data_IF_020304930755
#
_entry.id   IF_020304930755
#
_cell.length_a   1.000
_cell.length_b   1.000
_cell.length_c   1.000
_cell.angle_alpha   90.00
_cell.angle_beta   90.00
_cell.angle_gamma   90.00
#
_symmetry.space_group_name_H-M   'P 1'
#
loop_
_entity.id
_entity.type
_entity.pdbx_description
1 polymer ?
#
# COMPACT_ATOMS: atom_id res chain seq x y z
N UNK A 1 -19.85 -6.23 47.51
CA UNK A 1 -19.61 -5.01 47.20
C UNK A 1 -19.89 -4.98 45.96
N UNK A 2 -21.03 -4.10 45.61
CA UNK A 2 -22.03 -3.48 43.97
C UNK A 2 -21.06 -2.39 44.02
N UNK A 3 -20.24 -1.93 42.54
CA UNK A 3 -20.12 -1.07 41.91
C UNK A 3 -21.04 -0.16 41.29
N UNK A 4 -20.91 1.42 41.77
CA UNK A 4 -22.06 2.11 40.87
C UNK A 4 -21.43 2.59 39.92
N UNK A 5 -22.36 2.01 38.98
CA UNK A 5 -22.29 2.05 37.27
C UNK A 5 -23.05 4.01 36.50
N UNK A 6 -22.15 4.50 36.41
CA UNK A 6 -22.63 6.05 35.47
C UNK A 6 -22.58 5.71 34.20
N UNK A 7 -23.82 5.70 33.51
CA UNK A 7 -23.91 5.41 32.41
C UNK A 7 -24.21 7.37 31.14
N UNK A 8 -22.80 7.33 30.94
CA UNK A 8 -22.79 8.54 29.95
C UNK A 8 -23.26 8.39 28.74
N UNK A 9 -24.51 8.94 27.71
CA UNK A 9 -25.31 8.96 26.45
C UNK A 9 -25.21 9.70 25.90
N UNK A 10 -25.31 10.23 24.27
CA UNK A 10 -25.83 11.37 23.44
C UNK A 10 -27.30 11.87 24.15
N UNK A 11 -27.48 12.80 23.85
CA UNK A 11 -28.50 13.56 23.46
C UNK A 11 -29.60 13.35 21.97
N UNK A 12 -28.68 12.73 21.35
CA UNK A 12 -29.36 12.00 20.32
C UNK A 12 -29.99 10.86 20.38
N UNK A 13 -29.35 9.97 21.30
CA UNK A 13 -29.99 8.30 21.38
C UNK A 13 -31.72 8.35 21.68
N UNK A 14 -31.95 7.41 20.49
CA UNK A 14 -33.37 7.23 19.91
C UNK A 14 -34.55 6.33 21.74
N UNK A 15 -33.40 5.71 21.86
CA UNK A 15 -34.22 4.83 23.16
C UNK A 15 -32.87 4.69 24.57
N UNK A 16 -33.07 6.05 25.37
CA UNK A 16 -32.05 5.99 26.21
C UNK A 16 -32.51 4.52 27.67
N UNK A 17 -33.58 4.56 27.27
CA UNK A 17 -34.25 3.43 28.00
C UNK A 17 -33.58 1.93 28.11
N UNK A 18 -32.93 1.60 26.80
CA UNK A 18 -32.20 -0.23 26.79
C UNK A 18 -30.92 0.44 26.86
N UNK A 19 -30.40 1.30 27.26
CA UNK A 19 -28.74 1.59 27.44
C UNK A 19 -28.17 0.56 28.34
N UNK A 20 -29.24 0.80 29.61
CA UNK A 20 -28.52 -0.38 31.10
C UNK A 20 -28.25 -1.49 30.38
N UNK A 21 -29.29 -2.29 29.61
CA UNK A 21 -29.39 -3.72 28.79
C UNK A 21 -28.09 -3.87 28.22
N UNK A 22 -27.75 -3.05 26.86
CA UNK A 22 -26.89 -3.25 26.45
C UNK A 22 -25.35 -3.09 26.90
N UNK A 23 -25.68 -1.95 27.79
CA UNK A 23 -24.12 -1.06 28.73
C UNK A 23 -23.96 -2.56 29.62
N UNK A 24 -24.76 -3.85 30.26
CA UNK A 24 -24.23 -4.57 31.16
C UNK A 24 -23.73 -6.02 30.12
N UNK A 25 -24.18 -6.08 29.23
CA UNK A 25 -23.53 -6.91 28.08
C UNK A 25 -22.09 -6.49 27.63
N UNK A 26 -21.69 -5.20 27.75
CA UNK A 26 -20.17 -4.79 27.69
C UNK A 26 -19.17 -4.30 28.93
N UNK A 27 -19.62 -4.34 29.99
CA UNK A 27 -19.38 -4.40 31.52
C UNK A 27 -19.43 -6.19 32.08
N UNK A 28 -19.93 -7.14 31.06
CA UNK A 28 -19.90 -8.33 31.84
C UNK A 28 -18.09 -8.92 30.86
N UNK A 29 -18.02 -9.57 32.13
CA UNK A 29 -16.75 -9.81 31.81
C UNK A 29 -16.37 -11.14 30.49
N UNK A 30 -15.35 -11.21 29.76
CA UNK A 30 -15.43 -12.11 28.99
C UNK A 30 -14.30 -12.82 29.20
N UNK A 31 -13.75 -14.32 28.64
CA UNK A 31 -13.09 -14.56 28.34
C UNK A 31 -11.70 -14.05 27.73
N UNK A 32 -10.85 -13.91 28.32
CA UNK A 32 -10.07 -13.39 27.87
C UNK A 32 -8.25 -14.03 27.18
N UNK A 33 -8.30 -13.86 25.54
CA UNK A 33 -6.79 -14.74 25.28
C UNK A 33 -5.61 -14.44 25.97
N UNK A 34 -4.88 -15.79 26.50
CA UNK A 34 -3.70 -15.59 27.12
C UNK A 34 -2.57 -14.56 26.17
N UNK A 35 -2.03 -13.43 26.83
CA UNK A 35 -1.03 -12.81 26.71
C UNK A 35 0.09 -14.28 25.77
N UNK A 36 -0.06 -13.81 24.75
CA UNK A 36 0.63 -14.84 23.76
C UNK A 36 2.00 -13.80 23.75
N UNK A 37 3.34 -14.86 24.11
CA UNK A 37 4.94 -14.18 24.21
C UNK A 37 5.21 -14.54 23.00
N UNK A 38 6.24 -13.84 22.44
CA UNK A 38 6.69 -14.03 20.98
C UNK A 38 7.74 -14.54 21.19
N UNK A 39 7.78 -15.56 20.00
CA UNK A 39 8.15 -16.62 20.21
C UNK A 39 9.25 -16.79 18.58
N UNK A 40 10.50 -16.26 17.85
CA UNK A 40 10.88 -16.40 16.73
C UNK A 40 10.60 -18.21 16.10
N UNK A 41 9.77 -18.30 15.22
CA UNK A 41 9.74 -19.37 14.37
C UNK A 41 10.55 -20.40 13.89
N UNK A 42 11.71 -19.08 13.50
CA UNK A 42 12.87 -20.03 13.42
C UNK A 42 14.28 -19.35 14.46
N UNK A 43 14.54 -19.69 15.65
CA UNK A 43 15.53 -19.81 16.16
C UNK A 43 16.64 -19.76 15.42
N UNK A 44 17.75 -18.61 15.99
CA UNK A 44 19.25 -18.77 15.37
C UNK A 44 19.74 -20.05 15.28
N UNK A 45 20.26 -20.53 14.20
CA UNK A 45 20.99 -21.74 14.08
C UNK A 45 22.42 -21.15 13.47
N UNK A 46 23.04 -21.01 14.30
CA UNK A 46 24.66 -20.80 13.67
C UNK A 46 25.02 -21.94 12.37
N UNK A 47 24.52 -22.99 12.48
CA UNK A 47 25.11 -24.18 11.17
C UNK A 47 24.39 -23.59 10.12
N UNK A 48 23.25 -22.49 9.91
CA UNK A 48 22.52 -21.71 8.95
C UNK A 48 22.99 -21.06 8.47
N UNK A 49 23.61 -21.04 7.12
CA UNK A 49 24.44 -19.77 6.66
C UNK A 49 23.37 -18.87 5.61
N UNK A 50 22.85 -17.81 6.26
CA UNK A 50 21.68 -16.92 5.23
C UNK A 50 22.54 -16.87 3.85
N UNK A 51 21.79 -17.07 2.36
CA UNK A 51 22.12 -16.56 1.42
C UNK A 51 22.07 -14.68 1.11
N UNK A 52 23.62 -14.11 1.10
CA UNK A 52 23.38 -13.08 0.98
C UNK A 52 24.19 -12.57 -0.47
N UNK A 53 23.17 -11.55 -1.22
CA UNK A 53 23.91 -11.33 -2.57
C UNK A 53 25.19 -10.48 -2.49
N UNK A 54 25.91 -11.07 -3.41
CA UNK A 54 27.67 -10.89 -4.07
C UNK A 54 27.10 -8.74 -3.72
N UNK A 55 26.32 -8.21 -4.48
CA UNK A 55 26.09 -6.84 -4.76
C UNK A 55 25.75 -6.01 -3.28
N UNK A 56 26.29 -5.23 -2.94
CA UNK A 56 25.83 -3.93 -2.00
C UNK A 56 24.95 -3.32 -2.42
N UNK A 57 24.03 -2.72 -1.79
CA UNK A 57 22.93 -1.58 -2.22
C UNK A 57 24.09 -0.07 -2.66
N UNK A 58 23.11 0.30 -3.38
CA UNK A 58 24.08 2.12 -3.57
C UNK A 58 23.93 2.70 -1.94
N UNK A 59 25.15 3.47 -1.86
CA UNK A 59 24.76 3.78 -0.56
C UNK A 59 25.25 5.40 -1.36
N UNK A 60 24.46 6.07 -0.86
CA UNK A 60 24.38 7.72 -1.15
C UNK A 60 25.51 8.67 -0.05
N UNK A 61 26.31 9.29 -0.12
CA UNK A 61 26.74 10.21 0.60
C UNK A 61 26.34 11.06 1.15
N UNK A 62 26.21 11.64 2.33
CA UNK A 62 25.52 12.62 3.01
C UNK A 62 25.66 14.32 2.14
N UNK A 63 26.72 14.42 1.39
CA UNK A 63 26.80 15.57 0.28
C UNK A 63 25.86 14.48 -0.98
N UNK A 64 25.45 14.04 -1.28
CA UNK A 64 24.97 13.51 -2.36
C UNK A 64 23.50 13.91 -1.93
N UNK A 65 23.45 12.87 -0.39
CA UNK A 65 21.69 13.57 -0.15
C UNK A 65 21.32 14.66 0.14
N UNK A 66 22.23 15.87 0.47
CA UNK A 66 22.40 16.73 0.88
C UNK A 66 21.73 17.97 -0.68
N UNK A 67 22.75 17.33 -1.54
CA UNK A 67 22.64 17.60 -2.92
C UNK A 67 21.03 17.39 -4.01
N UNK A 68 20.63 16.35 -3.45
CA UNK A 68 19.22 15.87 -3.68
C UNK A 68 17.94 16.99 -3.37
N UNK A 69 18.42 17.09 -1.80
CA UNK A 69 17.71 18.10 -1.14
C UNK A 69 17.23 19.69 -1.76
N UNK A 70 18.46 19.97 -2.20
CA UNK A 70 18.43 20.94 -2.84
C UNK A 70 17.65 21.23 -3.78
N UNK A 71 17.69 20.26 -4.73
CA UNK A 71 16.31 19.91 -6.17
C UNK A 71 15.48 19.68 -5.89
N UNK A 72 15.07 18.81 -4.50
CA UNK A 72 13.91 18.67 -3.99
C UNK A 72 13.11 20.10 -3.51
N UNK A 73 13.71 21.29 -2.91
CA UNK A 73 13.10 22.41 -2.33
C UNK A 73 13.30 23.20 -3.58
N UNK A 74 13.80 23.63 -4.46
CA UNK A 74 13.25 24.22 -5.81
C UNK A 74 12.23 23.66 -6.47
N UNK A 75 11.55 22.38 -6.07
CA UNK A 75 9.86 21.88 -6.82
C UNK A 75 8.90 21.86 -5.76
N UNK A 76 9.38 22.31 -4.79
CA UNK A 76 8.23 22.23 -3.99
C UNK A 76 7.27 23.53 -3.60
N UNK A 77 7.41 24.41 -4.46
CA UNK A 77 7.23 26.16 -4.39
C UNK A 77 5.42 25.93 -4.23
N UNK A 78 4.66 25.36 -4.45
CA UNK A 78 3.55 25.22 -4.86
C UNK A 78 2.17 24.19 -3.95
N UNK A 79 2.95 23.53 -3.03
CA UNK A 79 1.65 22.58 -2.03
C UNK A 79 2.39 22.51 -0.35
N UNK A 80 1.79 23.56 0.48
CA UNK A 80 2.04 23.23 1.74
C UNK A 80 0.74 21.83 2.03
N UNK A 81 1.94 20.93 2.00
CA UNK A 81 1.50 19.72 2.42
C UNK A 81 1.39 19.47 3.67
N UNK A 82 0.57 19.57 4.33
CA UNK A 82 1.08 19.06 6.01
C UNK A 82 1.56 18.11 6.29
N UNK A 83 2.52 17.59 6.20
CA UNK A 83 3.50 16.43 6.76
C UNK A 83 3.17 16.33 7.62
N UNK A 84 2.39 14.76 7.56
CA UNK A 84 1.72 14.29 8.78
C UNK A 84 2.99 13.20 8.89
N UNK A 85 4.11 13.38 9.56
CA UNK A 85 4.68 12.49 10.58
C UNK A 85 4.56 11.71 11.63
N UNK A 86 3.95 10.34 11.41
CA UNK A 86 3.38 10.19 12.65
C UNK A 86 4.41 8.83 13.32
N UNK A 87 6.13 9.39 13.37
CA UNK A 87 6.97 9.01 14.13
C UNK A 87 7.69 10.01 14.94
N UNK A 88 7.15 11.44 14.81
CA UNK A 88 7.68 12.52 15.75
C UNK A 88 7.15 11.94 17.09
N UNK A 89 6.51 11.53 17.31
CA UNK A 89 6.37 10.92 18.91
C UNK A 89 6.90 9.39 19.30
N UNK A 90 7.37 8.72 18.70
CA UNK A 90 7.81 7.56 18.72
C UNK A 90 9.55 7.70 19.37
N UNK A 91 9.73 7.69 20.11
CA UNK A 91 11.09 7.57 20.58
C UNK A 91 11.93 6.40 20.06
N UNK A 92 11.34 5.41 19.50
CA UNK A 92 12.22 4.50 19.06
C UNK A 92 12.78 4.23 17.56
N UNK A 93 12.03 5.75 17.00
CA UNK A 93 12.06 6.26 15.51
C UNK A 93 12.98 7.10 15.44
N UNK A 94 13.72 7.64 16.61
CA UNK A 94 14.50 8.69 16.83
C UNK A 94 16.15 8.51 16.16
N UNK A 95 16.68 8.91 15.30
CA UNK A 95 18.09 8.88 14.91
C UNK A 95 18.70 9.02 16.53
N UNK A 96 19.41 7.55 16.94
CA UNK A 96 19.89 8.01 18.58
C UNK A 96 21.62 8.71 17.52
N UNK A 97 22.02 9.96 17.59
CA UNK A 97 23.25 10.41 17.44
C UNK A 97 24.23 10.35 18.66
N UNK A 98 24.08 9.25 19.32
CA UNK A 98 25.34 8.36 20.40
C UNK A 98 25.01 7.29 20.01
N UNK A 99 25.65 6.50 19.17
CA UNK A 99 26.15 5.37 19.65
C UNK A 99 27.36 4.97 18.23
N UNK A 100 28.80 5.81 19.07
CA UNK A 100 30.13 5.63 18.55
C UNK A 100 30.30 3.95 18.69
N UNK A 101 31.13 3.86 17.46
CA UNK A 101 32.36 3.15 17.25
C UNK A 101 32.10 1.59 17.21
N UNK A 102 31.72 0.94 16.49
CA UNK A 102 31.97 -0.23 15.92
C UNK A 102 32.44 -0.70 14.57
N UNK A 103 33.30 -0.18 14.20
CA UNK A 103 34.13 -0.29 13.17
C UNK A 103 34.52 -2.25 12.74
N UNK A 104 34.36 -2.92 11.81
CA UNK A 104 34.94 -3.90 10.82
C UNK A 104 35.31 -3.55 10.02
N UNK A 105 36.26 -2.84 8.95
CA UNK A 105 36.89 -2.60 8.57
C UNK A 105 38.29 -3.35 7.90
N UNK A 106 37.80 -4.73 7.04
CA UNK A 106 38.69 -5.43 6.21
C UNK A 106 39.01 -4.95 5.27
N UNK A 107 40.31 -4.36 5.13
CA UNK A 107 41.06 -3.71 3.95
C UNK A 107 41.47 -4.97 3.55
N UNK A 108 41.90 -4.73 1.74
CA UNK A 108 42.18 -5.87 0.79
C UNK A 108 42.29 -4.76 -0.35
N UNK A 109 43.49 -4.32 -0.47
CA UNK A 109 44.23 -3.54 -1.25
C UNK A 109 43.84 -4.84 -3.15
N UNK A 110 43.90 -3.81 -3.76
CA UNK A 110 43.99 -3.94 -5.33
C UNK A 110 43.83 -3.16 -5.81
N UNK A 111 44.69 -2.63 -6.57
CA UNK A 111 45.09 -1.54 -7.81
C UNK A 111 44.47 -1.70 -8.85
N UNK A 112 44.08 -0.24 -9.30
CA UNK A 112 44.07 -0.09 -10.84
C UNK A 112 43.82 -1.18 -11.64
N UNK A 113 43.37 -1.16 -12.71
CA UNK A 113 43.91 -0.80 -14.11
C UNK A 113 42.20 -0.17 -15.37
N UNK A 114 42.40 0.62 -15.63
CA UNK A 114 41.36 1.01 -16.48
C UNK A 114 41.93 0.75 -17.88
N UNK A 115 41.04 0.22 -19.00
CA UNK A 115 41.04 -0.54 -20.05
C UNK A 115 40.04 -1.21 -20.93
N UNK A 116 39.57 -0.49 -21.61
CA UNK A 116 38.87 0.08 -22.99
C UNK A 116 38.08 -1.14 -23.42
N UNK A 117 36.96 -1.04 -24.33
CA UNK A 117 36.53 -1.98 -25.78
C UNK A 117 35.95 -2.75 -25.63
N UNK A 118 34.35 -2.74 -25.83
CA UNK A 118 33.76 -3.14 -27.31
C UNK A 118 33.77 -4.78 -27.05
N UNK A 119 32.74 -5.49 -26.30
CA UNK A 119 32.26 -6.31 -27.70
C UNK A 119 30.29 -6.70 -27.38
N UNK A 120 29.65 -6.25 -28.25
CA UNK A 120 28.15 -6.67 -28.79
C UNK A 120 28.18 -8.66 -27.94
N UNK A 121 26.70 -8.91 -27.33
CA UNK A 121 26.58 -10.20 -27.00
C UNK A 121 25.15 -9.94 -26.60
N UNK A 122 24.37 -10.01 -27.15
CA UNK A 122 23.17 -11.00 -27.14
C UNK A 122 21.55 -11.08 -26.17
N UNK A 123 21.26 -10.39 -26.29
CA UNK A 123 19.50 -11.02 -25.97
C UNK A 123 19.50 -12.16 -24.43
N UNK A 124 19.66 -11.82 -23.54
CA UNK A 124 19.19 -12.03 -22.20
C UNK A 124 17.87 -11.53 -21.73
N UNK A 125 16.73 -12.19 -22.14
CA UNK A 125 15.60 -11.84 -21.24
C UNK A 125 15.38 -11.39 -19.86
N UNK A 126 15.97 -10.04 -20.00
CA UNK A 126 15.94 -9.30 -18.56
C UNK A 126 14.24 -9.17 -17.90
N UNK A 127 14.28 -10.17 -16.83
CA UNK A 127 12.99 -10.44 -15.82
C UNK A 127 12.71 -9.22 -15.63
N UNK A 128 11.85 -8.37 -16.38
CA UNK A 128 11.32 -7.65 -16.17
C UNK A 128 10.26 -7.43 -14.89
N UNK A 129 11.45 -6.65 -14.22
CA UNK A 129 10.89 -6.65 -12.54
C UNK A 129 9.52 -5.87 -12.25
N UNK A 130 8.87 -6.84 -11.23
CA UNK A 130 7.59 -5.97 -10.54
C UNK A 130 7.39 -4.60 -10.23
N UNK A 131 7.10 -3.83 -10.67
CA UNK A 131 6.62 -2.35 -10.41
C UNK A 131 5.46 -2.12 -9.38
N UNK A 132 5.48 -1.27 -8.44
CA UNK A 132 4.11 -0.62 -7.99
C UNK A 132 4.30 0.61 -7.63
N UNK A 133 2.91 1.20 -7.68
CA UNK A 133 2.71 2.40 -7.40
C UNK A 133 1.38 2.72 -6.57
N UNK A 134 1.73 3.79 -6.10
CA UNK A 134 0.92 3.86 -4.95
C UNK A 134 -0.03 5.49 -4.94
N UNK A 135 -1.15 5.55 -4.53
CA UNK A 135 -1.80 6.93 -4.34
C UNK A 135 -2.04 7.31 -2.89
N UNK A 136 -1.37 8.84 -3.31
CA UNK A 136 -1.47 9.73 -1.98
C UNK A 136 -2.60 9.98 -1.27
N UNK A 137 -3.30 9.59 0.00
CA UNK A 137 -4.36 10.05 0.35
C UNK A 137 -4.94 11.86 0.18
N UNK A 138 -5.17 11.80 -0.26
CA UNK A 138 -5.91 13.45 -1.06
C UNK A 138 -7.57 13.68 -0.44
N UNK A 139 -7.70 14.90 0.27
CA UNK A 139 -8.66 15.03 0.46
C UNK A 139 -10.28 15.84 -0.44
N UNK A 140 -9.27 15.89 -1.86
CA UNK A 140 -10.62 16.69 -2.87
C UNK A 140 -11.08 15.06 -3.39
N UNK A 141 -10.53 13.79 -3.09
CA UNK A 141 -11.06 12.63 -3.77
C UNK A 141 -12.12 12.36 -3.32
N UNK A 142 -12.73 12.29 -2.10
CA UNK A 142 -13.80 11.58 -1.56
C UNK A 142 -15.19 12.74 -1.95
N UNK A 143 -15.04 13.82 -2.30
CA UNK A 143 -16.64 14.25 -2.72
C UNK A 143 -17.12 14.01 -3.79
N UNK A 144 -16.32 13.20 -4.65
CA UNK A 144 -17.18 12.35 -6.52
C UNK A 144 -17.67 10.91 -5.77
N UNK A 145 -17.71 10.90 -4.61
CA UNK A 145 -18.31 9.19 -4.86
C UNK A 145 -19.33 8.95 -4.54
N UNK A 146 -20.28 8.03 -5.66
CA UNK A 146 -21.54 7.95 -5.47
C UNK A 146 -21.00 7.09 -4.72
N UNK A 147 -23.05 6.79 -3.88
CA UNK A 147 -22.88 5.57 -3.03
C UNK A 147 -23.20 4.32 -4.07
N UNK A 148 -22.44 2.79 -3.62
CA UNK A 148 -22.36 1.65 -4.47
C UNK A 148 -24.07 1.30 -4.62
N UNK A 149 -23.55 0.60 -6.26
CA UNK A 149 -24.85 0.33 -6.84
C UNK A 149 -25.55 -1.13 -6.03
N UNK A 150 -26.88 -1.24 -6.17
CA UNK A 150 -27.83 -1.92 -5.90
C UNK A 150 -26.98 -3.37 -5.60
N UNK A 151 -26.49 -3.86 -7.03
CA UNK A 151 -25.91 -4.90 -7.33
C UNK A 151 -24.75 -5.41 -6.61
N UNK A 152 -23.79 -4.47 -6.05
CA UNK A 152 -22.68 -4.39 -5.45
C UNK A 152 -23.36 -4.76 -4.09
N UNK A 153 -24.00 -3.27 -3.35
CA UNK A 153 -24.60 -3.71 -1.89
C UNK A 153 -25.10 -5.16 -1.95
N UNK A 154 -25.62 -5.64 -2.78
CA UNK A 154 -26.64 -7.05 -3.00
C UNK A 154 -25.40 -8.13 -2.30
N UNK A 155 -24.14 -7.93 -3.08
CA UNK A 155 -23.41 -9.01 -3.46
C UNK A 155 -22.15 -8.85 -1.96
N UNK A 156 -22.11 -8.02 -0.95
CA UNK A 156 -21.47 -7.48 -0.39
C UNK A 156 -22.17 -8.07 1.13
N UNK A 157 -23.57 -7.92 0.49
CA UNK A 157 -24.45 -8.54 1.75
C UNK A 157 -24.35 -9.89 2.24
N UNK A 158 -24.46 -10.35 1.04
CA UNK A 158 -24.28 -12.29 0.85
C UNK A 158 -22.97 -12.56 0.70
N UNK A 159 -21.73 -12.10 1.02
CA UNK A 159 -20.81 -12.43 1.26
C UNK A 159 -20.49 -11.73 2.99
N UNK A 160 -20.55 -10.72 3.74
CA UNK A 160 -20.89 -10.18 4.37
C UNK A 160 -19.15 -9.39 5.10
N UNK A 161 -19.47 -9.35 3.62
CA UNK A 161 -18.09 -7.59 3.47
C UNK A 161 -18.32 -6.47 3.96
N UNK A 162 -17.43 -6.33 4.90
CA UNK A 162 -16.99 -4.91 5.22
C UNK A 162 -16.53 -3.75 4.05
N UNK A 163 -17.42 -2.53 4.26
CA UNK A 163 -17.28 -1.51 3.11
C UNK A 163 -15.54 -0.88 2.57
N UNK A 164 -14.82 -0.96 3.94
CA UNK A 164 -13.05 -1.06 4.09
C UNK A 164 -12.20 -1.95 4.01
N UNK A 165 -12.71 -2.90 3.54
CA UNK A 165 -12.08 -4.09 2.91
C UNK A 165 -11.36 -3.88 1.74
N UNK A 166 -10.57 -4.50 1.29
CA UNK A 166 -9.78 -4.16 -0.22
C UNK A 166 -9.80 -5.20 -0.99
N UNK A 167 -10.14 -4.75 -2.07
CA UNK A 167 -10.27 -5.22 -3.32
C UNK A 167 -9.42 -4.98 -4.40
N UNK A 168 -9.37 -6.01 -5.07
CA UNK A 168 -8.02 -5.60 -6.71
C UNK A 168 -9.42 -5.44 -8.08
N UNK A 169 -9.14 -4.34 -8.45
CA UNK A 169 -9.74 -4.32 -10.17
C UNK A 169 -8.85 -5.33 -10.84
N UNK A 170 -8.77 -5.87 -11.31
CA UNK A 170 -8.15 -6.76 -13.03
C UNK A 170 -8.21 -5.93 -13.93
N UNK A 171 -7.17 -5.28 -14.78
CA UNK A 171 -6.84 -4.93 -16.42
C UNK A 171 -6.33 -6.10 -16.71
N UNK A 172 -6.81 -6.59 -18.03
CA UNK A 172 -6.26 -8.01 -18.82
C UNK A 172 -5.46 -6.88 -20.14
N UNK A 173 -5.00 -7.83 -20.30
CA UNK A 173 -4.29 -7.36 -21.75
C UNK A 173 -5.06 -7.21 -22.73
N UNK A 174 -6.41 -8.03 -22.99
CA UNK A 174 -6.81 -8.20 -23.73
C UNK A 174 -8.40 -7.00 -23.79
N UNK A 175 -8.34 -5.97 -22.86
CA UNK A 175 -9.50 -5.42 -22.68
C UNK A 175 -8.50 -3.73 -22.96
N UNK A 176 -7.23 -3.78 -23.33
CA UNK A 176 -6.44 -2.53 -23.73
C UNK A 176 -6.56 -2.36 -25.13
N UNK A 177 -7.82 -2.18 -25.93
CA UNK A 177 -7.48 -2.14 -27.34
C UNK A 177 -6.58 -1.85 -28.07
N UNK A 178 -5.63 -1.29 -29.07
CA UNK A 178 -4.62 -1.56 -29.60
C UNK A 178 -3.62 -0.53 -29.04
N UNK A 179 -3.81 -0.65 -27.40
CA UNK A 179 -2.69 0.10 -26.28
C UNK A 179 -1.95 -1.25 -25.64
N UNK A 180 -0.86 -1.00 -25.47
CA UNK A 180 0.48 -2.50 -24.74
C UNK A 180 -0.44 -2.11 -22.97
N UNK A 181 0.72 -2.96 -22.17
CA UNK A 181 0.10 -3.26 -20.98
C UNK A 181 0.68 -2.41 -20.48
N UNK A 182 1.72 -2.03 -21.74
CA UNK A 182 3.52 -0.82 -20.21
C UNK A 182 2.55 0.45 -20.88
N UNK A 183 1.68 0.92 -22.06
CA UNK A 183 0.93 2.10 -22.19
C UNK A 183 0.10 2.41 -21.32
N UNK A 184 -0.81 1.71 -20.96
CA UNK A 184 -1.91 1.56 -19.87
C UNK A 184 -1.44 2.01 -18.49
N UNK A 185 -0.18 1.29 -18.48
CA UNK A 185 0.76 1.29 -17.36
C UNK A 185 1.46 2.52 -16.37
N UNK A 186 1.90 3.28 -17.84
CA UNK A 186 2.31 4.67 -17.45
C UNK A 186 1.11 5.65 -17.43
N UNK A 187 0.23 5.33 -18.41
CA UNK A 187 -1.12 6.43 -18.35
C UNK A 187 -2.08 6.36 -16.60
N UNK A 188 -2.02 4.83 -16.20
CA UNK A 188 -2.21 4.74 -14.61
C UNK A 188 -1.27 5.48 -13.89
N UNK A 189 0.07 5.14 -14.11
CA UNK A 189 1.24 6.04 -12.97
C UNK A 189 0.94 7.77 -12.92
N UNK A 190 0.39 8.11 -14.15
CA UNK A 190 0.12 9.18 -14.12
C UNK A 190 -0.99 9.95 -13.38
N UNK A 191 -2.36 8.87 -13.69
CA UNK A 191 -3.46 8.96 -12.82
C UNK A 191 -3.11 9.41 -11.53
N UNK A 192 -2.41 8.23 -10.95
CA UNK A 192 -2.01 7.84 -9.65
C UNK A 192 -1.22 9.11 -8.82
N UNK A 193 -0.30 9.44 -9.85
CA UNK A 193 0.76 10.99 -9.41
C UNK A 193 -0.51 11.92 -9.29
N UNK A 194 -1.24 12.18 -10.01
CA UNK A 194 -2.24 13.33 -9.71
C UNK A 194 -3.22 13.20 -9.00
N UNK A 195 -3.42 12.24 -8.04
CA UNK A 195 -4.29 12.17 -6.85
C UNK A 195 -5.48 11.58 -7.73
N UNK A 196 -5.68 11.01 -8.11
CA UNK A 196 -6.73 11.02 -8.94
C UNK A 196 -8.09 9.99 -8.42
N UNK A 197 -7.17 8.62 -8.20
CA UNK A 197 -7.54 7.15 -7.17
C UNK A 197 -7.03 7.40 -5.93
N UNK A 198 -8.49 7.38 -4.76
CA UNK A 198 -8.34 7.69 -3.78
C UNK A 198 -7.99 6.19 -2.75
N UNK A 199 -6.75 5.93 -1.86
CA UNK A 199 -6.54 5.12 -1.44
C UNK A 199 -6.23 3.78 -2.26
N UNK A 200 -5.43 3.89 -3.48
CA UNK A 200 -5.49 2.58 -4.61
C UNK A 200 -3.25 2.38 -4.75
N UNK A 201 -3.73 1.17 -4.67
CA UNK A 201 -2.50 0.64 -5.12
C UNK A 201 -2.61 -0.08 -5.98
N UNK A 202 -1.02 -0.12 -6.97
CA UNK A 202 -1.31 -0.79 -8.05
C UNK A 202 -0.05 -2.04 -8.62
N UNK A 203 -0.16 -2.88 -8.93
CA UNK A 203 0.84 -3.79 -9.71
C UNK A 203 1.05 -4.27 -10.96
N UNK A 204 1.63 -3.70 -11.88
CA UNK A 204 1.82 -4.73 -12.99
C UNK A 204 2.39 -6.07 -13.37
N UNK A 205 1.82 -6.86 -13.37
CA UNK A 205 1.83 -8.76 -13.28
C UNK A 205 2.01 -9.01 -14.72
N UNK A 206 3.38 -8.52 -15.58
CA UNK A 206 3.99 -8.66 -17.10
C UNK A 206 4.23 -10.03 -17.35
N UNK A 207 4.28 -10.97 -16.19
CA UNK A 207 4.19 -12.79 -16.95
C UNK A 207 2.53 -13.14 -16.94
N UNK A 208 1.83 -12.24 -16.12
CA UNK A 208 -0.21 -12.62 -16.15
C UNK A 208 -0.52 -11.97 -17.49
N UNK A 209 0.35 -10.99 -18.13
CA UNK A 209 -0.43 -9.80 -18.94
C UNK A 209 -1.59 -8.90 -18.55
N UNK A 210 -1.54 -8.51 -17.36
CA UNK A 210 -2.37 -7.78 -16.23
C UNK A 210 -1.92 -6.96 -15.28
N UNK A 211 -2.51 -5.51 -14.97
CA UNK A 211 -2.52 -5.01 -14.06
C UNK A 211 -3.42 -5.09 -12.99
N UNK A 212 -3.07 -4.77 -11.39
CA UNK A 212 -3.77 -5.03 -11.09
C UNK A 212 -3.98 -3.48 -9.92
N UNK A 213 -5.05 -3.18 -9.17
CA UNK A 213 -5.26 -1.83 -8.82
C UNK A 213 -6.50 -2.29 -7.69
N UNK A 214 -5.23 -2.11 -6.66
CA UNK A 214 -6.16 -2.60 -5.28
C UNK A 214 -6.34 -1.17 -4.57
N UNK A 215 -7.97 -0.91 -4.73
CA UNK A 215 -8.22 0.31 -3.43
C UNK A 215 -9.65 -0.79 -2.55
N UNK A 216 -9.78 -0.13 -1.58
CA UNK A 216 -11.37 0.07 -0.59
C UNK A 216 -12.44 -0.02 -1.24
N UNK A 217 -13.13 -1.34 -0.86
CA UNK A 217 -14.74 -1.66 -1.19
C UNK A 217 -15.60 -0.19 -1.58
N UNK A 218 -15.56 0.56 -0.37
CA UNK A 218 -16.43 1.96 -0.21
C UNK A 218 -16.34 3.03 -1.25
N UNK A 219 -14.81 2.99 -2.33
CA UNK A 219 -14.79 3.09 -3.42
C UNK A 219 -14.38 2.83 -5.03
N UNK A 220 -14.92 1.39 -4.80
CA UNK A 220 -14.59 0.46 -5.98
C UNK A 220 -15.08 0.66 -6.52
N UNK A 221 -16.46 1.13 -7.05
CA UNK A 221 -17.27 2.01 -8.27
C UNK A 221 -16.59 2.97 -9.13
N UNK A 222 -16.09 3.72 -8.16
CA UNK A 222 -15.93 5.32 -8.47
C UNK A 222 -13.82 4.88 -9.44
N UNK A 223 -13.85 3.97 -8.57
CA UNK A 223 -12.24 3.17 -9.33
C UNK A 223 -12.27 2.88 -10.27
N UNK A 224 -13.67 2.09 -10.37
CA UNK A 224 -13.38 1.27 -11.98
C UNK A 224 -14.04 1.86 -12.63
N UNK A 225 -15.22 2.78 -12.51
CA UNK A 225 -15.22 3.99 -13.62
C UNK A 225 -14.33 4.76 -14.23
N UNK A 226 -13.37 5.57 -13.65
CA UNK A 226 -12.40 6.36 -13.56
C UNK A 226 -11.59 5.41 -14.25
N UNK A 227 -11.06 4.12 -13.93
CA UNK A 227 -10.05 3.03 -14.93
C UNK A 227 -10.88 2.89 -16.20
N UNK A 228 -12.09 2.60 -16.34
CA UNK A 228 -13.05 2.26 -17.33
C UNK A 228 -12.79 3.30 -18.98
N UNK A 229 -12.95 5.16 -17.91
CA UNK A 229 -12.69 6.06 -19.40
C UNK A 229 -11.86 6.73 -19.64
N UNK A 230 -10.59 6.66 -18.15
CA UNK A 230 -9.29 6.98 -18.15
C UNK A 230 -8.46 6.37 -19.29
N UNK A 231 -8.34 5.42 -18.92
CA UNK A 231 -7.64 4.35 -19.29
C UNK A 231 -8.16 4.17 -20.85
N UNK A 232 -9.68 3.88 -21.45
CA UNK A 232 -10.04 3.98 -22.43
C UNK A 232 -10.16 2.39 -22.40
N UNK A 233 -10.50 1.80 -21.71
CA UNK A 233 -10.46 0.00 -21.78
C UNK A 233 -11.94 -0.28 -22.10
N UNK A 234 -11.51 -1.07 -23.55
CA UNK A 234 -12.65 -1.81 -24.13
C UNK A 234 -12.87 -3.27 -23.36
N UNK A 235 -14.12 -3.37 -22.81
CA UNK A 235 -14.76 -4.56 -22.30
C UNK A 235 -15.02 -4.38 -20.89
N UNK A 236 -14.78 -6.07 -20.19
CA UNK A 236 -15.51 -5.87 -18.93
C UNK A 236 -14.03 -6.05 -17.90
N UNK A 237 -14.37 -5.27 -16.83
CA UNK A 237 -12.92 -5.42 -15.94
C UNK A 237 -13.77 -5.80 -14.57
N UNK A 238 -13.08 -6.80 -13.61
CA UNK A 238 -13.77 -7.79 -13.11
C UNK A 238 -12.95 -7.43 -11.71
N UNK A 239 -13.89 -6.71 -10.24
CA UNK A 239 -13.49 -6.83 -8.58
C UNK A 239 -13.17 -8.07 -8.26
N UNK A 240 -12.22 -8.02 -7.70
CA UNK A 240 -12.14 -9.33 -7.20
C UNK A 240 -11.13 -9.53 -5.72
N UNK A 241 -11.91 -9.99 -4.63
CA UNK A 241 -11.63 -10.07 -3.17
C UNK A 241 -11.00 -11.48 -3.09
N UNK A 242 -10.13 -11.23 -2.16
CA UNK A 242 -9.21 -12.58 -1.70
C UNK A 242 -10.47 -13.22 -1.18
N UNK A 243 -10.01 -14.54 -0.82
CA UNK A 243 -11.45 -15.60 -0.81
C UNK A 243 -12.40 -15.96 -1.23
N UNK A 244 -13.16 -14.53 -2.13
CA UNK A 244 -14.10 -14.47 -2.58
C UNK A 244 -14.19 -14.98 -3.83
N UNK A 245 -13.17 -14.34 -4.62
CA UNK A 245 -12.84 -14.68 -5.93
C UNK A 245 -13.44 -13.33 -6.63
N UNK A 246 -14.12 -13.10 -8.26
CA UNK A 246 -14.53 -12.30 -8.71
C UNK A 246 -16.51 -11.91 -7.88
N UNK A 247 -16.67 -10.42 -7.32
CA UNK A 247 -17.62 -10.26 -6.34
C UNK A 247 -18.35 -9.06 -7.79
N UNK A 248 -17.88 -8.83 -8.82
CA UNK A 248 -18.71 -7.35 -9.30
C UNK A 248 -17.93 -7.66 -10.52
N UNK A 249 -18.48 -7.03 -12.08
CA UNK A 249 -17.86 -7.21 -12.77
C UNK A 249 -18.43 -5.65 -13.59
N UNK A 250 -17.47 -4.47 -13.72
CA UNK A 250 -18.13 -3.52 -14.88
C UNK A 250 -17.58 -3.68 -16.29
#
# INVERSE_FOLDING_TARGET
MTTEVILHYRPCESDPTQLPKIAEKAIQDFPTRPLSRFIPWFPYDGSKLPLRPKRSPPVISEEAAEDVKQYLTISEHDAKSHSYDCTVDLLEFQPSLKKQHLTWSHTLKEQTNSGNLGKQSEKGKQHKRRSWSISLPSNNCTKNVSPLSKKLQDSLKALNLHSLYRARWTIEHTICNSQTLEDIWTKLNQIIRHNELPSCNATIQRHLGQIWVFCDIMYCEYVGSLLKGRLALTGKINLFVHKYGVIFSM
#
